data_IF_186841420921
#
_entry.id   IF_186841420921
#
_cell.length_a   1.000
_cell.length_b   1.000
_cell.length_c   1.000
_cell.angle_alpha   90.00
_cell.angle_beta   90.00
_cell.angle_gamma   90.00
#
_symmetry.space_group_name_H-M   'P 1'
#
loop_
_entity.id
_entity.type
_entity.pdbx_description
1 polymer ?
#
# COMPACT_ATOMS: atom_id res chain seq x y z
N UNK A 1 9.37 9.74 -6.83
CA UNK A 1 8.72 8.82 -6.81
C UNK A 1 8.83 7.27 -5.47
N UNK A 2 10.23 7.04 -5.93
CA UNK A 2 10.93 5.92 -5.36
C UNK A 2 10.84 6.16 -3.82
N UNK A 3 11.10 7.24 -3.23
CA UNK A 3 11.31 7.57 -2.01
C UNK A 3 9.39 7.43 -1.04
N UNK A 4 8.36 8.06 -2.26
CA UNK A 4 7.14 7.69 -1.50
C UNK A 4 6.58 6.32 -1.15
N UNK A 5 7.36 5.38 -2.48
CA UNK A 5 7.00 3.85 -2.57
C UNK A 5 7.46 3.29 -1.36
N UNK A 6 8.60 3.59 -1.06
CA UNK A 6 10.03 2.86 0.13
C UNK A 6 8.93 3.59 1.44
N UNK A 7 8.61 4.60 1.61
CA UNK A 7 8.23 5.14 2.70
C UNK A 7 6.51 4.33 2.72
N UNK A 8 5.93 4.40 2.03
CA UNK A 8 4.85 3.60 1.91
C UNK A 8 4.66 1.40 2.40
N UNK A 9 5.71 1.26 2.02
CA UNK A 9 6.49 -0.01 2.24
C UNK A 9 6.74 0.14 3.71
N UNK A 10 7.43 1.21 4.18
CA UNK A 10 7.80 0.97 6.00
C UNK A 10 7.05 0.97 6.37
N UNK A 11 5.39 1.66 6.28
CA UNK A 11 4.05 1.58 6.84
C UNK A 11 3.63 0.37 6.84
N UNK A 12 3.52 -0.21 5.73
CA UNK A 12 2.69 -1.40 5.46
C UNK A 12 3.26 -2.16 6.75
N UNK A 13 4.75 -2.40 6.41
CA UNK A 13 5.62 -3.36 7.28
C UNK A 13 5.39 -3.39 8.94
N UNK A 14 5.41 -1.76 9.09
CA UNK A 14 5.26 -1.53 10.40
C UNK A 14 4.00 -1.00 11.05
N UNK A 15 3.11 -1.36 10.40
CA UNK A 15 1.76 -1.42 10.41
C UNK A 15 0.67 -2.51 11.85
N UNK A 16 0.89 -2.30 13.10
CA UNK A 16 0.21 -2.74 14.01
C UNK A 16 -1.05 -2.31 14.72
N UNK A 17 -2.15 -2.43 13.66
CA UNK A 17 -3.39 -2.29 14.51
C UNK A 17 -3.60 -3.10 15.60
N UNK A 18 -4.73 -2.22 16.35
CA UNK A 18 -5.03 -2.83 18.07
C UNK A 18 -6.67 -2.93 17.82
N UNK A 19 -7.10 -2.87 16.67
CA UNK A 19 -8.75 -2.78 16.34
C UNK A 19 -9.02 -3.35 15.12
N UNK A 20 -10.32 -3.92 14.31
CA UNK A 20 -10.41 -3.83 13.02
C UNK A 20 -10.61 -2.49 12.35
N UNK A 21 -11.27 -2.04 13.15
CA UNK A 21 -11.54 -0.14 12.38
C UNK A 21 -10.31 0.29 12.10
N UNK A 22 -9.07 -0.30 13.01
CA UNK A 22 -7.99 0.53 12.23
C UNK A 22 -7.12 0.24 11.13
N UNK A 23 -7.64 -1.69 11.31
CA UNK A 23 -7.49 -2.12 9.68
C UNK A 23 -8.12 -1.43 8.40
N UNK A 24 -9.45 -1.30 8.55
CA UNK A 24 -10.40 -0.72 7.71
C UNK A 24 -9.77 1.04 7.39
N UNK A 25 -9.71 1.50 8.15
CA UNK A 25 -9.02 3.39 7.65
C UNK A 25 -7.60 2.90 7.48
N UNK A 26 -7.01 2.20 7.65
CA UNK A 26 -5.30 2.03 6.84
C UNK A 26 -5.69 1.54 5.55
N UNK A 27 -6.52 0.39 5.11
CA UNK A 27 -6.76 0.30 3.93
C UNK A 27 -7.51 1.21 3.17
N UNK A 28 -8.69 2.07 3.44
CA UNK A 28 -8.73 3.31 2.91
C UNK A 28 -7.74 3.98 2.50
N UNK A 29 -7.15 4.31 3.80
CA UNK A 29 -5.84 5.03 3.17
C UNK A 29 -4.89 5.03 2.02
N UNK A 30 -4.66 3.59 2.51
CA UNK A 30 -3.44 3.65 1.71
C UNK A 30 -4.53 2.93 -0.29
N UNK A 31 -5.40 2.10 0.11
CA UNK A 31 -6.11 1.36 -1.25
C UNK A 31 -7.20 2.17 -1.73
N UNK A 32 -8.13 3.52 -1.05
CA UNK A 32 -9.14 3.49 -1.49
C UNK A 32 -9.10 4.28 -2.50
N UNK A 33 -9.93 5.42 -3.40
CA UNK A 33 -9.87 5.90 -4.03
C UNK A 33 -8.91 7.11 -4.21
N UNK A 34 -8.59 7.39 -2.65
CA UNK A 34 -8.13 9.29 -2.46
C UNK A 34 -6.87 8.50 -1.53
N UNK A 35 -6.98 6.98 -1.78
CA UNK A 35 -5.41 6.31 -0.82
C UNK A 35 -3.93 7.01 -1.30
N UNK A 36 -3.13 7.03 -0.57
CA UNK A 36 -1.69 7.26 -1.34
C UNK A 36 -1.60 6.34 -2.43
N UNK A 37 -1.39 5.15 -2.26
CA UNK A 37 -1.25 4.00 -3.27
C UNK A 37 -1.99 4.64 -4.62
N UNK A 38 -2.73 5.07 -4.67
CA UNK A 38 -3.82 5.36 -5.76
C UNK A 38 -3.78 6.61 -6.22
N UNK A 39 -2.76 7.78 -5.85
CA UNK A 39 -2.43 8.89 -6.05
C UNK A 39 -0.46 8.62 -6.51
N UNK A 40 0.14 7.65 -6.06
CA UNK A 40 1.26 7.11 -6.57
C UNK A 40 0.94 6.25 -7.93
N UNK A 41 -0.66 5.76 -8.29
CA UNK A 41 -0.50 5.41 -9.66
C UNK A 41 -1.24 6.09 -10.24
N UNK A 42 -1.63 7.14 -9.98
CA UNK A 42 -1.80 8.41 -10.88
C UNK A 42 -0.55 9.13 -11.34
N UNK A 43 0.39 9.35 -10.71
CA UNK A 43 1.48 10.08 -10.98
C UNK A 43 2.64 8.69 -12.22
N UNK A 44 2.12 7.27 -11.46
CA UNK A 44 3.04 6.97 -12.56
C UNK A 44 2.85 7.13 -14.20
N UNK A 45 1.35 7.07 -14.47
CA UNK A 45 0.91 7.23 -15.68
C UNK A 45 1.87 8.32 -16.34
N UNK A 46 2.20 9.44 -15.59
CA UNK A 46 3.08 10.18 -16.20
C UNK A 46 4.59 10.43 -16.11
N UNK A 47 5.33 9.14 -15.60
CA UNK A 47 6.28 8.82 -15.79
C UNK A 47 6.88 8.68 -17.13
N UNK A 48 8.17 8.96 -17.11
CA UNK A 48 9.01 8.52 -18.82
C UNK A 48 9.08 6.91 -19.01
N UNK A 49 8.83 6.30 -20.10
CA UNK A 49 8.41 5.02 -20.39
C UNK A 49 10.07 4.23 -19.75
N UNK A 50 10.89 4.73 -19.89
CA UNK A 50 12.20 4.41 -19.26
C UNK A 50 11.99 4.16 -17.83
N UNK A 51 11.58 4.07 -17.08
CA UNK A 51 11.23 4.21 -15.96
C UNK A 51 9.71 3.36 -15.53
N UNK A 52 9.06 3.14 -16.39
CA UNK A 52 7.77 2.80 -15.90
C UNK A 52 7.92 1.21 -16.17
N UNK A 53 8.97 0.66 -16.22
CA UNK A 53 9.09 -0.34 -15.88
C UNK A 53 9.82 -0.96 -14.53
N UNK A 54 10.68 -0.48 -14.17
CA UNK A 54 11.15 -0.43 -12.88
C UNK A 54 9.92 0.56 -11.70
N UNK A 55 9.70 1.19 -11.77
CA UNK A 55 8.91 1.67 -10.93
C UNK A 55 7.22 1.22 -11.00
N UNK A 56 6.90 0.35 -12.22
CA UNK A 56 5.56 -0.48 -12.00
C UNK A 56 5.67 -1.80 -11.12
N UNK A 57 7.32 -2.28 -11.23
CA UNK A 57 7.54 -3.65 -10.63
C UNK A 57 7.19 -3.02 -8.79
N UNK A 58 7.74 -1.89 -8.61
CA UNK A 58 7.74 -1.38 -7.37
C UNK A 58 6.26 -1.49 -6.83
N UNK A 59 5.84 -0.28 -7.85
CA UNK A 59 3.97 -0.31 -7.00
C UNK A 59 3.08 -1.52 -6.95
N UNK A 60 3.75 -2.52 -7.85
CA UNK A 60 3.11 -3.28 -8.14
C UNK A 60 3.19 -4.36 -6.66
N UNK A 61 4.54 -4.42 -6.25
CA UNK A 61 5.00 -5.33 -5.22
C UNK A 61 4.38 -4.30 -3.71
N UNK A 62 4.57 -3.13 -3.49
CA UNK A 62 3.63 -2.44 -2.93
C UNK A 62 2.14 -2.83 -2.51
N UNK A 63 1.53 -2.63 -3.83
CA UNK A 63 -0.08 -3.01 -3.46
C UNK A 63 -0.12 -4.44 -3.31
N UNK A 64 0.50 -5.61 -3.64
CA UNK A 64 0.58 -6.81 -3.30
C UNK A 64 0.93 -6.94 -1.85
N UNK A 65 2.16 -6.51 -1.33
CA UNK A 65 2.25 -6.31 0.35
C UNK A 65 1.57 -5.26 1.05
N UNK A 66 0.84 -4.90 0.67
CA UNK A 66 -0.20 -3.89 1.47
C UNK A 66 -1.64 -4.72 1.91
N UNK A 67 -1.73 -5.20 0.47
CA UNK A 67 -3.51 -6.25 0.62
C UNK A 67 -2.86 -7.67 1.43
N UNK A 68 -2.21 -8.40 1.34
CA UNK A 68 -1.51 -9.08 2.12
C UNK A 68 -1.16 -9.10 3.82
N UNK A 69 -0.72 -7.66 4.00
CA UNK A 69 -0.51 -7.53 5.72
C UNK A 69 -2.00 -6.95 5.79
N UNK A 70 -2.85 -6.64 5.35
CA UNK A 70 -4.46 -5.92 5.87
C UNK A 70 -5.20 -7.28 5.99
N UNK A 71 -5.17 -8.17 4.82
CA UNK A 71 -5.43 -9.55 5.13
C UNK A 71 -5.39 -10.77 5.73
N UNK A 72 -3.90 -10.72 6.26
CA UNK A 72 -3.53 -11.10 7.47
C UNK A 72 -3.83 -10.31 8.18
N UNK A 73 -3.34 -9.11 8.96
CA UNK A 73 -3.91 -8.45 10.60
C UNK A 73 -4.91 -8.62 10.21
N UNK A 74 -6.26 -8.50 9.52
CA UNK A 74 -7.42 -9.21 9.26
C UNK A 74 -8.08 -10.60 10.23
N UNK A 75 -7.00 -11.17 9.83
CA UNK A 75 -7.41 -12.83 9.94
C UNK A 75 -7.12 -13.18 11.55
N UNK A 76 -6.05 -12.04 12.02
CA UNK A 76 -5.20 -12.74 13.47
C UNK A 76 -6.30 -11.96 14.44
N UNK A 77 -7.18 -10.57 13.97
CA UNK A 77 -7.92 -9.96 14.87
C UNK A 77 -9.29 -10.69 15.06
N UNK A 78 -9.62 -11.76 14.24
CA UNK A 78 -10.84 -12.22 14.01
C UNK A 78 -10.78 -13.52 14.71
N UNK A 79 -9.62 -14.05 14.58
CA UNK A 79 -9.37 -15.35 15.43
C UNK A 79 -8.52 -15.30 16.36
N UNK A 80 -8.78 -14.41 17.21
CA UNK A 80 -8.04 -13.85 18.31
C UNK A 80 -9.28 -14.22 19.81
#
# INVERSE_FOLDING_TARGET
>A
MTDKINELLRRVEEFKPKAAAEIEEFRIRILGKKGELTALMEEFKTVAPELKRELGQQLNRLKNEATERINTLREQLQNA
#
